data_IF_093782858964
#
_entry.id   IF_093782858964
#
_cell.length_a   1.000
_cell.length_b   1.000
_cell.length_c   1.000
_cell.angle_alpha   90.00
_cell.angle_beta   90.00
_cell.angle_gamma   90.00
#
_symmetry.space_group_name_H-M   'P 1'
#
loop_
_entity.id
_entity.type
_entity.pdbx_description
1 polymer ?
#
# COMPACT_ATOMS: atom_id res chain seq x y z
N UNK A 1 31.17 64.31 -59.60
CA UNK A 1 29.99 64.42 -58.89
C UNK A 1 29.35 63.25 -58.43
N UNK A 2 29.84 62.99 -57.16
CA UNK A 2 29.55 62.16 -56.64
C UNK A 2 28.00 62.09 -55.62
N UNK A 3 27.45 61.22 -55.16
CA UNK A 3 26.07 61.26 -54.55
C UNK A 3 25.85 59.99 -54.72
N UNK A 4 26.00 59.39 -52.92
CA UNK A 4 25.46 58.10 -52.07
C UNK A 4 24.38 58.43 -52.09
N UNK A 5 23.34 56.78 -52.69
CA UNK A 5 22.06 56.83 -52.36
C UNK A 5 22.53 55.61 -51.49
N UNK A 6 21.39 56.04 -50.46
CA UNK A 6 21.65 55.39 -48.80
C UNK A 6 21.04 53.70 -48.84
N UNK A 7 22.19 52.50 -48.44
CA UNK A 7 21.35 51.24 -48.64
C UNK A 7 20.41 50.82 -47.49
N UNK A 8 19.42 51.09 -47.16
CA UNK A 8 19.09 50.53 -46.02
C UNK A 8 18.98 49.13 -45.82
N UNK A 9 19.98 48.88 -44.49
CA UNK A 9 20.66 47.48 -44.44
C UNK A 9 19.16 46.99 -43.67
N UNK A 10 18.35 46.11 -43.77
CA UNK A 10 16.94 45.42 -42.81
C UNK A 10 17.91 44.59 -41.83
N UNK A 11 17.76 45.30 -40.95
CA UNK A 11 18.60 43.92 -39.90
C UNK A 11 17.49 43.26 -39.74
N UNK A 12 16.95 42.29 -40.23
CA UNK A 12 16.54 41.19 -39.90
C UNK A 12 16.94 40.38 -38.86
N UNK A 13 16.91 40.82 -37.38
CA UNK A 13 17.00 39.99 -36.11
C UNK A 13 16.57 38.67 -36.29
N UNK A 14 17.58 37.39 -37.13
CA UNK A 14 17.36 35.98 -36.87
C UNK A 14 17.38 35.65 -35.19
N UNK A 15 16.18 36.29 -34.54
CA UNK A 15 15.80 35.39 -33.33
C UNK A 15 16.38 34.00 -33.70
N UNK A 16 17.22 33.35 -33.11
CA UNK A 16 17.67 32.41 -32.79
C UNK A 16 16.16 32.00 -31.86
N UNK A 17 15.47 30.33 -32.64
CA UNK A 17 14.67 30.24 -32.15
C UNK A 17 15.39 29.13 -31.46
N UNK A 18 15.65 29.26 -30.01
CA UNK A 18 16.26 28.49 -29.18
C UNK A 18 15.53 27.52 -29.28
N UNK A 19 15.19 25.96 -29.80
CA UNK A 19 14.18 24.80 -29.71
C UNK A 19 14.90 24.85 -28.33
N UNK A 20 14.31 25.32 -27.16
CA UNK A 20 13.99 24.99 -26.06
C UNK A 20 13.77 23.34 -26.18
N UNK A 21 14.66 22.06 -26.14
CA UNK A 21 14.12 20.73 -25.95
C UNK A 21 12.85 21.05 -24.68
N UNK A 22 11.56 20.63 -25.50
CA UNK A 22 10.53 20.23 -24.52
C UNK A 22 10.60 19.14 -24.09
N UNK A 23 10.92 18.91 -22.63
CA UNK A 23 10.23 18.21 -21.56
C UNK A 23 8.99 17.89 -21.65
N UNK A 24 8.24 18.23 -22.22
CA UNK A 24 6.66 18.37 -22.76
C UNK A 24 6.98 17.95 -24.19
N UNK A 25 7.16 16.96 -23.85
CA UNK A 25 7.01 16.10 -25.49
C UNK A 25 6.60 14.54 -25.32
N UNK A 26 6.68 13.81 -26.23
CA UNK A 26 5.51 12.64 -26.11
C UNK A 26 5.96 11.62 -25.90
N UNK A 27 7.20 11.43 -25.44
CA UNK A 27 7.98 10.27 -25.57
C UNK A 27 8.26 10.06 -23.54
N UNK A 28 8.91 11.48 -22.98
CA UNK A 28 8.46 12.00 -21.71
C UNK A 28 7.43 11.73 -21.11
N UNK A 29 6.00 11.85 -21.82
CA UNK A 29 4.86 11.45 -21.54
C UNK A 29 4.29 10.15 -21.15
N UNK A 30 4.64 9.34 -22.43
CA UNK A 30 4.44 7.80 -23.03
C UNK A 30 4.85 7.13 -21.33
N UNK A 31 6.38 7.01 -21.11
CA UNK A 31 7.09 6.91 -20.08
C UNK A 31 6.56 6.86 -18.48
N UNK A 32 6.06 8.40 -18.52
CA UNK A 32 5.12 8.97 -17.10
C UNK A 32 3.90 7.99 -16.68
N UNK A 33 3.09 8.06 -18.23
CA UNK A 33 2.07 7.20 -18.17
C UNK A 33 1.80 5.60 -18.13
N UNK A 34 3.21 5.63 -18.34
CA UNK A 34 3.13 3.80 -18.26
C UNK A 34 3.41 3.39 -17.03
N UNK A 35 4.72 4.52 -16.14
CA UNK A 35 4.70 3.78 -14.50
C UNK A 35 3.48 4.44 -13.59
N UNK A 36 2.99 5.44 -14.46
CA UNK A 36 1.50 5.55 -13.08
C UNK A 36 0.56 4.19 -13.51
N UNK A 37 0.46 4.21 -14.26
CA UNK A 37 -0.58 2.54 -14.82
C UNK A 37 0.60 1.11 -14.05
N UNK A 38 1.35 1.49 -13.95
CA UNK A 38 1.79 -0.22 -13.08
C UNK A 38 2.17 0.20 -12.37
N UNK A 39 1.92 1.32 -11.16
CA UNK A 39 1.75 1.44 -9.95
C UNK A 39 0.31 1.04 -9.72
N UNK A 40 -0.90 1.84 -10.46
CA UNK A 40 -2.61 1.66 -10.40
C UNK A 40 -2.48 0.21 -10.35
N UNK A 41 -1.73 -0.47 -11.53
CA UNK A 41 -2.38 -2.03 -11.57
C UNK A 41 -1.74 -2.48 -10.27
N UNK A 42 -0.57 -2.32 -9.44
CA UNK A 42 0.00 -3.15 -8.45
C UNK A 42 -0.84 -2.71 -7.16
N UNK A 43 -1.60 -1.38 -7.08
CA UNK A 43 -2.42 -1.45 -6.43
C UNK A 43 -3.75 -2.23 -6.34
N UNK A 44 -4.13 -2.04 -7.30
CA UNK A 44 -4.99 -2.60 -7.56
C UNK A 44 -5.10 -4.20 -7.44
N UNK A 45 -4.14 -4.88 -7.51
CA UNK A 45 -3.36 -6.21 -7.11
C UNK A 45 -3.48 -6.67 -5.94
N UNK A 46 -3.07 -5.44 -5.06
CA UNK A 46 -2.45 -5.56 -3.64
C UNK A 46 -3.85 -5.22 -2.54
N UNK A 47 -5.03 -4.68 -3.25
CA UNK A 47 -6.35 -4.51 -3.33
C UNK A 47 -6.92 -5.58 -2.93
N UNK A 48 -7.22 -6.66 -4.55
CA UNK A 48 -7.93 -7.72 -4.43
C UNK A 48 -7.24 -9.12 -3.71
N UNK A 49 -5.92 -8.94 -2.96
CA UNK A 49 -5.53 -9.65 -2.19
C UNK A 49 -5.84 -9.38 -0.99
N UNK A 50 -6.01 -8.29 -0.31
CA UNK A 50 -6.72 -7.70 1.03
C UNK A 50 -7.95 -7.95 0.94
N UNK A 51 -9.04 -8.02 -0.44
CA UNK A 51 -10.14 -8.25 0.11
C UNK A 51 -10.46 -9.92 -0.10
N UNK A 52 -9.30 -10.89 -0.75
CA UNK A 52 -9.36 -11.87 -0.67
C UNK A 52 -9.57 -12.63 0.83
N UNK A 53 -8.17 -12.14 1.71
CA UNK A 53 -8.20 -12.58 2.66
C UNK A 53 -8.69 -12.01 3.79
N UNK A 54 -9.33 -10.75 3.76
CA UNK A 54 -10.56 -10.18 4.53
C UNK A 54 -12.12 -10.64 4.64
N UNK A 55 -12.23 -11.71 3.31
CA UNK A 55 -13.46 -12.28 3.20
C UNK A 55 -13.03 -13.80 4.14
N UNK A 56 -11.80 -14.23 4.07
CA UNK A 56 -11.24 -15.30 4.44
C UNK A 56 -11.97 -14.80 6.63
N UNK A 57 -11.36 -13.63 7.25
CA UNK A 57 -11.72 -13.45 8.38
C UNK A 57 -13.06 -13.50 8.36
N UNK A 58 -13.44 -12.71 7.85
CA UNK A 58 -15.44 -12.38 7.79
C UNK A 58 -15.77 -13.85 8.02
N UNK A 59 -15.31 -14.91 7.39
CA UNK A 59 -16.02 -16.09 7.23
C UNK A 59 -15.13 -17.31 8.55
N UNK A 60 -14.47 -17.06 8.61
CA UNK A 60 -13.82 -17.40 10.32
C UNK A 60 -14.28 -17.22 11.15
N UNK A 61 -14.90 -18.57 11.91
CA UNK A 61 -14.57 -18.73 13.43
C UNK A 61 -13.55 -18.52 14.29
N UNK A 62 -13.29 -17.05 14.78
CA UNK A 62 -12.70 -16.83 15.17
C UNK A 62 -12.78 -16.63 16.89
N UNK A 63 -11.81 -17.36 17.58
CA UNK A 63 -12.03 -17.75 19.16
C UNK A 63 -12.42 -16.23 19.93
N UNK A 64 -11.52 -15.14 19.50
CA UNK A 64 -11.61 -14.06 20.59
C UNK A 64 -12.86 -13.53 19.85
N UNK A 65 -13.44 -13.95 18.89
CA UNK A 65 -14.87 -13.19 18.37
C UNK A 65 -16.09 -13.73 19.44
N UNK A 66 -15.91 -14.81 20.15
CA UNK A 66 -16.63 -15.53 20.21
C UNK A 66 -16.80 -15.96 22.04
N UNK A 67 -15.19 -16.06 22.06
CA UNK A 67 -15.16 -16.39 23.77
C UNK A 67 -14.62 -15.40 24.40
N UNK A 68 -14.69 -15.30 25.79
CA UNK A 68 -13.37 -14.81 26.55
C UNK A 68 -12.18 -15.59 26.95
N UNK A 69 -11.08 -14.34 27.48
CA UNK A 69 -10.03 -15.53 27.84
C UNK A 69 -10.25 -16.52 29.04
N UNK A 70 -11.57 -16.35 29.81
CA UNK A 70 -11.59 -17.65 30.50
C UNK A 70 -12.52 -18.50 29.93
N UNK A 71 -12.95 -18.34 29.33
CA UNK A 71 -14.06 -19.55 28.26
C UNK A 71 -13.43 -20.31 26.94
N UNK A 72 -12.16 -19.47 27.06
CA UNK A 72 -10.83 -20.26 26.04
C UNK A 72 -10.72 -21.17 27.11
N UNK A 73 -9.84 -20.80 27.73
CA UNK A 73 -8.97 -22.18 28.78
C UNK A 73 -10.36 -22.62 29.45
N UNK A 74 -11.31 -22.61 29.67
CA UNK A 74 -12.74 -23.78 29.68
C UNK A 74 -12.41 -24.55 28.36
N UNK A 75 -12.60 -24.30 27.03
CA UNK A 75 -12.42 -24.89 26.21
C UNK A 75 -11.34 -26.04 26.06
N UNK A 76 -10.18 -25.50 26.51
CA UNK A 76 -8.66 -26.14 26.59
C UNK A 76 -8.91 -27.56 27.36
N UNK A 77 -9.32 -27.31 28.75
CA UNK A 77 -9.83 -28.09 29.87
C UNK A 77 -11.10 -28.96 29.40
N UNK A 78 -11.60 -28.59 28.99
CA UNK A 78 -13.15 -29.70 28.77
C UNK A 78 -13.26 -30.75 27.50
N UNK A 79 -12.50 -30.75 26.70
CA UNK A 79 -12.44 -31.19 25.19
C UNK A 79 -10.83 -32.32 25.10
N UNK A 80 -11.15 -33.65 24.55
CA UNK A 80 -10.59 -34.54 24.23
C UNK A 80 -8.94 -33.62 23.55
N UNK A 81 -7.91 -34.71 24.06
CA UNK A 81 -6.36 -34.20 23.09
C UNK A 81 -6.56 -34.28 22.09
N UNK A 82 -7.44 -34.32 20.76
CA UNK A 82 -7.52 -34.20 19.64
C UNK A 82 -7.91 -32.71 19.29
N UNK A 83 -9.20 -32.29 20.00
CA UNK A 83 -9.42 -30.98 19.92
C UNK A 83 -8.60 -30.43 20.05
N UNK A 84 -7.64 -29.99 21.36
CA UNK A 84 -6.62 -29.75 21.76
C UNK A 84 -5.59 -29.00 20.72
N UNK A 85 -5.16 -30.42 20.22
CA UNK A 85 -4.13 -30.70 18.71
C UNK A 85 -4.57 -29.34 17.40
N UNK A 86 -6.38 -29.63 17.45
CA UNK A 86 -7.11 -28.38 16.56
C UNK A 86 -6.78 -27.09 16.84
N UNK A 87 -6.88 -26.70 17.93
CA UNK A 87 -6.88 -25.51 18.82
C UNK A 87 -5.11 -25.07 18.49
N UNK A 88 -4.43 -25.75 18.64
CA UNK A 88 -2.96 -25.71 18.73
C UNK A 88 -2.73 -24.91 16.83
N UNK A 89 -3.26 -26.29 16.09
CA UNK A 89 -2.92 -25.67 14.55
C UNK A 89 -4.05 -24.40 14.33
N UNK A 90 -5.12 -24.26 14.66
CA UNK A 90 -5.85 -22.55 14.44
C UNK A 90 -4.78 -21.70 15.38
N UNK A 91 -4.16 -21.79 16.10
CA UNK A 91 -3.15 -20.57 16.60
C UNK A 91 -2.35 -20.20 16.11
N UNK A 92 -1.44 -21.33 15.53
CA UNK A 92 -0.43 -21.38 14.75
C UNK A 92 -0.53 -20.63 13.74
N UNK A 93 -1.71 -21.23 13.00
CA UNK A 93 -2.23 -20.36 11.64
C UNK A 93 -2.84 -19.54 12.27
N UNK A 94 -3.06 -18.60 13.05
CA UNK A 94 -3.65 -17.22 13.26
C UNK A 94 -2.12 -16.86 13.26
N UNK A 95 -0.48 -17.04 13.92
CA UNK A 95 0.20 -16.61 13.79
C UNK A 95 0.60 -16.01 12.61
N UNK A 96 0.64 -17.36 11.85
CA UNK A 96 1.00 -16.99 10.35
C UNK A 96 1.03 -16.32 9.37
N UNK A 97 -0.43 -16.39 9.41
CA UNK A 97 -1.59 -15.61 8.41
C UNK A 97 -1.48 -14.08 9.49
N UNK A 98 -0.91 -13.72 10.93
CA UNK A 98 -1.00 -12.50 11.25
C UNK A 98 0.58 -11.75 10.51
N UNK A 99 1.50 -12.61 10.58
CA UNK A 99 2.82 -12.19 10.26
C UNK A 99 2.97 -12.24 8.47
N UNK A 100 1.98 -12.87 7.40
CA UNK A 100 2.00 -12.37 6.23
C UNK A 100 1.37 -11.03 6.03
N UNK A 101 0.41 -10.88 7.03
CA UNK A 101 -0.56 -9.61 6.60
C UNK A 101 0.59 -8.72 7.11
N UNK A 102 1.06 -8.28 8.09
CA UNK A 102 2.27 -7.32 8.10
C UNK A 102 3.25 -7.12 7.02
N UNK A 103 3.83 -8.05 6.80
CA UNK A 103 5.04 -8.08 5.60
C UNK A 103 4.27 -7.27 4.80
N UNK A 104 2.66 -7.85 4.12
CA UNK A 104 2.52 -7.29 3.35
C UNK A 104 1.80 -6.12 3.05
N UNK A 105 1.40 -5.51 4.93
CA UNK A 105 1.48 -3.73 5.21
C UNK A 105 2.39 -3.01 4.90
N UNK A 106 3.98 -3.66 5.15
CA UNK A 106 5.34 -3.30 4.64
C UNK A 106 5.38 -3.12 3.18
N UNK A 107 5.34 -4.03 2.50
CA UNK A 107 5.44 -4.15 0.91
C UNK A 107 4.34 -3.27 0.60
N UNK A 108 3.09 -3.02 0.93
CA UNK A 108 2.10 -2.34 -0.20
C UNK A 108 2.95 -0.33 0.90
N UNK A 109 3.62 -0.33 1.68
CA UNK A 109 4.24 1.17 2.73
C UNK A 109 5.34 1.39 1.63
N UNK A 110 5.74 0.43 0.92
CA UNK A 110 6.89 1.09 0.15
C UNK A 110 6.92 2.07 -0.82
N UNK A 111 5.80 1.42 -1.11
CA UNK A 111 5.28 1.86 -2.46
C UNK A 111 4.25 3.53 -2.56
N UNK A 112 4.97 4.34 -1.39
CA UNK A 112 4.20 5.33 -1.31
C UNK A 112 5.02 6.10 -1.27
N UNK A 113 6.85 6.34 -1.65
CA UNK A 113 7.33 7.13 -1.86
C UNK A 113 7.48 7.29 -3.65
N UNK A 114 7.25 6.02 -4.36
CA UNK A 114 7.26 6.06 -5.17
C UNK A 114 5.82 6.86 -6.49
N UNK A 115 4.80 6.69 -5.40
CA UNK A 115 3.79 7.43 -5.73
C UNK A 115 3.27 8.92 -5.70
N UNK A 116 4.78 9.25 -4.46
CA UNK A 116 4.70 10.67 -4.33
C UNK A 116 5.94 11.59 -5.20
N UNK A 117 6.63 10.53 -5.69
CA UNK A 117 7.37 10.92 -6.89
C UNK A 117 6.91 11.07 -8.06
N UNK A 118 5.81 10.08 -8.16
CA UNK A 118 5.05 10.36 -9.65
C UNK A 118 4.31 12.12 -9.61
N UNK A 119 3.88 12.24 -8.42
CA UNK A 119 3.11 13.44 -8.52
C UNK A 119 4.09 14.48 -8.66
N UNK A 120 5.34 14.24 -8.32
CA UNK A 120 6.42 15.45 -8.24
C UNK A 120 6.49 15.35 -10.05
N UNK A 121 6.85 14.49 -10.61
CA UNK A 121 7.45 14.10 -11.86
C UNK A 121 5.57 14.80 -12.84
N UNK A 122 4.91 14.64 -12.51
CA UNK A 122 3.83 14.86 -13.23
C UNK A 122 3.78 16.64 -13.26
N UNK A 123 3.89 16.71 -11.93
CA UNK A 123 3.88 18.62 -11.59
C UNK A 123 4.90 18.86 -12.70
N UNK A 124 6.26 18.42 -12.85
CA UNK A 124 7.10 18.84 -13.37
C UNK A 124 6.70 19.07 -14.80
N UNK A 125 6.40 17.88 -15.61
CA UNK A 125 5.88 17.85 -16.95
C UNK A 125 4.62 18.96 -17.23
N UNK A 126 3.46 19.06 -16.04
CA UNK A 126 2.82 20.30 -16.25
C UNK A 126 3.42 21.58 -16.62
N UNK A 127 4.54 21.94 -15.72
CA UNK A 127 5.30 23.17 -15.88
C UNK A 127 5.93 23.25 -17.10
N UNK A 128 6.77 22.28 -17.72
CA UNK A 128 7.20 22.37 -18.73
C UNK A 128 6.64 21.88 -20.18
N UNK A 129 5.28 21.79 -20.11
CA UNK A 129 3.82 21.83 -20.91
C UNK A 129 3.41 23.28 -20.97
N UNK A 130 3.01 24.27 -19.88
CA UNK A 130 2.69 25.61 -19.50
C UNK A 130 3.98 26.26 -20.21
N UNK A 131 5.27 26.23 -20.09
CA UNK A 131 6.26 27.11 -20.45
C UNK A 131 6.28 26.70 -22.19
N UNK A 132 5.60 25.58 -22.63
CA UNK A 132 5.66 25.42 -24.30
C UNK A 132 4.41 26.03 -24.43
N UNK A 133 3.47 26.56 -23.72
CA UNK A 133 2.20 27.27 -24.17
C UNK A 133 1.52 25.84 -24.39
N UNK A 134 1.72 24.61 -24.15
CA UNK A 134 0.61 23.67 -24.26
C UNK A 134 -0.42 23.35 -23.16
N UNK A 135 -1.51 24.77 -23.15
CA UNK A 135 -2.29 24.31 -22.00
C UNK A 135 -2.89 22.99 -21.76
N UNK A 136 -3.41 22.82 -22.71
CA UNK A 136 -4.01 21.31 -22.43
C UNK A 136 -3.56 20.22 -21.57
N UNK A 137 -2.40 19.87 -22.54
CA UNK A 137 -1.54 19.37 -22.00
C UNK A 137 -0.78 19.17 -20.58
N UNK A 138 -0.50 20.87 -20.47
CA UNK A 138 -0.55 21.25 -18.77
C UNK A 138 -1.39 20.94 -18.13
N UNK A 139 -2.71 21.14 -18.36
CA UNK A 139 -4.03 20.76 -17.55
C UNK A 139 -4.09 19.39 -17.53
N UNK A 140 -3.85 18.39 -18.64
CA UNK A 140 -4.11 17.14 -18.32
C UNK A 140 -2.99 16.30 -17.43
N UNK A 141 -1.70 16.76 -17.38
CA UNK A 141 -0.66 16.45 -16.28
C UNK A 141 -1.23 16.97 -15.06
N UNK A 142 -1.60 18.03 -14.45
CA UNK A 142 -2.20 18.20 -13.16
C UNK A 142 -3.05 17.80 -12.90
N UNK A 143 -4.01 16.51 -13.92
CA UNK A 143 -5.06 15.70 -13.31
C UNK A 143 -4.37 14.33 -12.73
N UNK A 144 -3.32 14.08 -13.50
CA UNK A 144 -2.16 12.95 -13.29
C UNK A 144 -1.56 12.94 -12.14
N UNK A 145 -1.49 14.85 -11.68
CA UNK A 145 -0.85 14.95 -10.68
C UNK A 145 -1.76 14.32 -9.09
N UNK A 146 -2.91 14.97 -9.34
CA UNK A 146 -3.87 14.66 -8.15
C UNK A 146 -4.03 13.19 -8.19
N UNK A 147 -4.20 12.98 -9.52
CA UNK A 147 -4.20 10.56 -9.32
C UNK A 147 -3.34 10.30 -8.69
N UNK A 148 -2.22 10.31 -8.72
CA UNK A 148 -0.79 10.47 -8.16
C UNK A 148 -0.53 10.76 -6.84
N UNK A 149 -1.15 11.60 -6.36
CA UNK A 149 -1.71 12.01 -4.96
C UNK A 149 -2.74 10.92 -4.16
N UNK A 150 -3.61 11.15 -5.08
CA UNK A 150 -4.61 9.95 -4.70
C UNK A 150 -3.97 8.42 -4.17
N UNK A 151 -3.63 8.18 -5.36
CA UNK A 151 -3.07 6.83 -5.47
C UNK A 151 -1.98 6.83 -4.07
N UNK A 152 -1.30 7.68 -3.69
CA UNK A 152 -0.63 7.71 -2.48
C UNK A 152 -1.50 7.95 -0.97
N UNK A 153 -2.51 7.95 -1.24
CA UNK A 153 -3.44 8.51 0.31
C UNK A 153 -3.82 7.12 0.17
N UNK A 154 -4.17 6.44 -0.80
CA UNK A 154 -4.98 4.69 -1.30
C UNK A 154 -3.89 3.75 -0.97
N UNK A 155 -2.61 4.16 -1.14
CA UNK A 155 -1.81 2.86 -0.76
C UNK A 155 -1.72 2.93 0.86
N UNK A 156 -1.41 4.04 1.21
CA UNK A 156 -1.27 3.85 2.86
C UNK A 156 -2.36 3.66 3.66
N UNK A 157 -3.70 4.08 2.90
CA UNK A 157 -4.80 3.35 3.72
C UNK A 157 -4.58 1.80 3.95
N UNK A 158 -4.35 1.41 2.41
CA UNK A 158 -4.79 0.26 2.06
C UNK A 158 -3.69 -0.94 3.16
N UNK A 159 -1.86 -0.11 3.25
CA UNK A 159 -0.83 -0.69 4.20
C UNK A 159 -1.71 -0.36 5.23
N UNK A 160 -2.74 0.37 5.97
CA UNK A 160 -2.90 0.51 7.41
C UNK A 160 -4.17 -0.82 7.42
N UNK A 161 -4.74 -0.73 6.76
CA UNK A 161 -5.63 -2.13 6.78
C UNK A 161 -5.55 -3.64 6.38
N UNK A 162 -3.75 -3.60 6.30
CA UNK A 162 -3.18 -4.89 6.08
C UNK A 162 -2.88 -5.03 7.88
N UNK A 163 -2.05 -4.06 8.27
CA UNK A 163 -1.68 -3.67 9.68
C UNK A 163 -2.95 -4.24 10.46
N UNK A 164 -3.88 -3.70 10.41
CA UNK A 164 -5.22 -3.84 11.53
C UNK A 164 -5.49 -5.34 11.47
N UNK A 165 -5.94 -5.88 10.18
CA UNK A 165 -6.12 -7.35 9.98
C UNK A 165 -5.18 -8.27 10.97
N UNK A 166 -3.80 -7.30 10.52
CA UNK A 166 -2.74 -8.94 11.04
C UNK A 166 -2.69 -8.47 12.64
N UNK A 167 -2.83 -7.49 13.61
CA UNK A 167 -3.47 -7.19 14.53
C UNK A 167 -4.22 -8.39 15.18
N UNK A 168 -5.57 -8.19 13.97
CA UNK A 168 -6.66 -9.22 14.78
C UNK A 168 -6.48 -10.15 14.69
N UNK A 169 -5.38 -11.60 14.06
CA UNK A 169 -5.21 -12.44 14.02
C UNK A 169 -4.08 -12.84 15.15
N UNK A 170 -3.22 -11.88 15.27
CA UNK A 170 -2.12 -12.11 16.33
C UNK A 170 -2.96 -12.30 17.82
N UNK A 171 -4.15 -11.35 18.16
CA UNK A 171 -4.99 -11.08 18.89
C UNK A 171 -5.66 -12.61 19.13
N UNK A 172 -6.23 -13.10 18.05
CA UNK A 172 -6.94 -14.84 18.18
C UNK A 172 -5.35 -15.68 18.77
N UNK A 173 -4.21 -15.18 18.25
CA UNK A 173 -3.34 -16.33 18.48
C UNK A 173 -3.12 -16.34 19.98
N UNK A 174 -2.45 -15.18 20.54
CA UNK A 174 -2.31 -14.96 21.63
C UNK A 174 -3.16 -15.05 22.39
N UNK A 175 -4.57 -14.81 22.59
CA UNK A 175 -5.55 -15.55 23.24
C UNK A 175 -5.26 -16.65 23.32
N UNK A 176 -5.48 -17.43 22.46
CA UNK A 176 -5.46 -18.95 22.51
C UNK A 176 -4.56 -19.74 22.95
N UNK A 177 -3.34 -18.96 22.63
CA UNK A 177 -2.03 -19.19 23.61
C UNK A 177 -1.94 -19.11 24.91
N UNK A 178 -2.42 -17.72 25.47
CA UNK A 178 -2.66 -17.53 26.70
C UNK A 178 -3.72 -18.77 27.43
N UNK A 179 -5.13 -18.82 27.02
CA UNK A 179 -5.54 -20.02 27.69
C UNK A 179 -5.25 -21.46 27.89
N UNK A 180 -4.49 -22.08 26.34
CA UNK A 180 -3.60 -22.88 26.65
C UNK A 180 -2.50 -22.84 27.81
N UNK A 181 -1.62 -21.71 27.59
CA UNK A 181 -0.74 -21.82 29.12
C UNK A 181 -1.52 -21.82 30.59
N UNK A 182 -2.39 -21.49 30.76
CA UNK A 182 -3.53 -21.31 31.73
C UNK A 182 -3.87 -22.54 32.28
N UNK A 183 -4.37 -23.64 30.77
CA UNK A 183 -4.75 -24.89 31.30
C UNK A 183 -4.10 -25.75 31.91
N UNK A 184 -2.57 -25.51 31.21
CA UNK A 184 -1.61 -26.37 31.62
C UNK A 184 -1.17 -26.14 33.01
N UNK A 185 -0.92 -24.90 33.53
CA UNK A 185 -0.72 -24.50 35.52
C UNK A 185 -1.52 -24.90 36.09
N UNK A 186 -2.72 -25.18 35.90
CA UNK A 186 -4.18 -25.94 36.54
C UNK A 186 -4.08 -27.57 36.65
N UNK A 187 -3.48 -27.97 35.25
CA UNK A 187 -3.25 -29.06 35.38
C UNK A 187 -1.83 -29.68 36.17
N UNK A 188 -1.14 -28.88 36.12
CA UNK A 188 0.19 -29.16 37.11
C UNK A 188 -0.09 -28.78 38.13
N UNK A 189 -0.94 -28.32 38.79
CA UNK A 189 -1.54 -28.01 40.52
C UNK A 189 -2.03 -29.23 40.82
N UNK A 190 -2.97 -29.68 40.15
CA UNK A 190 -4.07 -30.60 40.33
C UNK A 190 -3.03 -32.04 40.48
N UNK A 191 -2.09 -31.83 39.80
CA UNK A 191 -1.20 -33.77 40.01
C UNK A 191 -0.65 -33.23 41.53
N UNK A 192 -0.44 -32.03 41.63
CA UNK A 192 0.89 -31.78 43.22
C UNK A 192 0.52 -32.95 44.25
N UNK A 193 1.07 -34.05 44.99
CA UNK A 193 -0.10 -34.50 46.26
C UNK A 193 0.36 -33.58 47.02
N UNK A 194 -0.82 -33.28 48.11
CA UNK A 194 -1.61 -32.58 49.25
C UNK A 194 0.06 -32.92 50.41
N UNK A 195 0.41 -32.07 50.76
CA UNK A 195 1.08 -31.99 51.64
C UNK A 195 0.97 -32.33 53.09
#
# INVERSE_FOLDING_TARGET
MSFWGKFLIIKVSLSASVVIASECNSESWQTLLARQLAFETRYNQYTKEFNQVLSTYESQTLLYKHFTGEQAVELWAKYEQRFNTQLNSHMNTAYDISEVLLQQSYVVSTELEGARSLAQLWGAMAQDCDKAKLIHQSASALSHVKSSQSLSQDLNVLSEKFRQLSFRYRQEATMTDAARQSNERESVKSNEPPR
#
